data_IF_385564395374
#
_entry.id   IF_385564395374
#
_cell.length_a   1.000
_cell.length_b   1.000
_cell.length_c   1.000
_cell.angle_alpha   90.00
_cell.angle_beta   90.00
_cell.angle_gamma   90.00
#
_symmetry.space_group_name_H-M   'P 1'
#
loop_
_entity.id
_entity.type
_entity.pdbx_description
1 polymer ?
#
# COMPACT_ATOMS: atom_id res chain seq x y z
N UNK A 1 -28.53 -2.11 1.05
CA UNK A 1 -27.81 -0.51 0.31
C UNK A 1 -26.65 -0.17 1.47
N UNK A 2 -27.59 0.78 2.24
CA UNK A 2 -26.86 1.82 3.12
C UNK A 2 -25.55 1.10 3.70
N UNK A 3 -25.36 0.24 4.50
CA UNK A 3 -24.46 -0.32 5.10
C UNK A 3 -23.48 -0.90 3.88
N UNK A 4 -23.55 -1.28 2.54
CA UNK A 4 -22.81 -1.58 1.81
C UNK A 4 -22.34 -0.12 1.72
N UNK A 5 -22.40 0.94 1.48
CA UNK A 5 -21.90 2.10 1.00
C UNK A 5 -21.15 2.63 1.66
N UNK A 6 -21.59 2.41 2.90
CA UNK A 6 -20.90 3.30 3.97
C UNK A 6 -19.42 2.34 4.40
N UNK A 7 -19.75 0.83 3.94
CA UNK A 7 -18.25 0.35 3.76
C UNK A 7 -17.15 0.69 2.72
N UNK A 8 -17.96 1.24 1.61
CA UNK A 8 -16.89 1.34 0.68
C UNK A 8 -16.40 2.73 0.91
N UNK A 9 -16.67 3.89 1.65
CA UNK A 9 -16.35 4.88 2.21
C UNK A 9 -14.72 4.43 2.99
N UNK A 10 -15.12 3.72 3.91
CA UNK A 10 -13.74 3.44 4.79
C UNK A 10 -12.85 2.28 4.00
N UNK A 11 -13.64 1.19 3.11
CA UNK A 11 -12.87 0.50 2.80
C UNK A 11 -12.73 0.21 1.11
N UNK A 12 -11.96 1.20 -0.02
CA UNK A 12 -12.41 1.39 -0.99
C UNK A 12 -12.50 0.11 -1.62
N UNK A 13 -13.35 -0.26 -2.56
CA UNK A 13 -13.50 -1.63 -3.14
C UNK A 13 -12.23 -1.89 -3.93
N UNK A 14 -11.36 -3.36 -4.61
CA UNK A 14 -10.69 -3.40 -5.46
C UNK A 14 -10.72 -2.68 -6.77
N UNK A 15 -11.77 -2.27 -7.54
CA UNK A 15 -12.03 -1.98 -8.65
C UNK A 15 -11.51 0.07 -8.05
N UNK A 16 -12.07 -0.08 -7.55
CA UNK A 16 -11.99 1.71 -6.45
C UNK A 16 -10.33 1.94 -6.58
N UNK A 17 -9.59 1.12 -5.75
CA UNK A 17 -8.36 0.63 -5.93
C UNK A 17 -7.51 1.44 -7.34
N UNK A 18 -7.61 -0.28 -7.87
CA UNK A 18 -7.50 -0.11 -9.41
C UNK A 18 -7.60 1.01 -10.48
N UNK A 19 -8.63 1.88 -10.12
CA UNK A 19 -9.33 2.86 -10.96
C UNK A 19 -8.36 4.04 -10.35
N UNK A 20 -8.05 4.44 -8.89
CA UNK A 20 -7.22 4.95 -7.95
C UNK A 20 -5.65 5.08 -9.02
N UNK A 21 -5.28 4.28 -8.84
CA UNK A 21 -3.81 4.24 -9.69
C UNK A 21 -3.29 3.97 -10.60
N UNK A 22 -4.58 3.71 -11.48
CA UNK A 22 -5.00 3.67 -13.23
C UNK A 22 -4.95 5.16 -13.27
N UNK A 23 -5.37 5.96 -12.72
CA UNK A 23 -5.84 7.22 -12.45
C UNK A 23 -4.28 8.36 -12.53
N UNK A 24 -3.72 7.90 -11.37
CA UNK A 24 -2.49 8.32 -10.61
C UNK A 24 -1.69 8.61 -11.78
N UNK A 25 -1.44 7.12 -12.42
CA UNK A 25 -0.54 6.49 -13.31
C UNK A 25 -0.85 7.79 -14.87
N UNK A 26 -2.02 7.73 -15.11
CA UNK A 26 -2.11 8.68 -16.67
C UNK A 26 -1.96 9.85 -16.10
N UNK A 27 -2.05 10.63 -15.08
CA UNK A 27 -2.18 12.34 -14.77
C UNK A 27 -0.79 12.33 -14.38
N UNK A 28 0.26 11.42 -13.87
CA UNK A 28 1.54 11.89 -13.98
C UNK A 28 2.54 11.21 -14.80
N UNK A 29 2.13 10.62 -16.00
CA UNK A 29 2.98 10.72 -17.82
C UNK A 29 2.67 11.84 -18.10
N UNK A 30 1.05 12.18 -18.09
CA UNK A 30 0.53 13.60 -18.53
C UNK A 30 1.07 15.62 -18.08
N UNK A 31 1.65 14.76 -16.78
CA UNK A 31 1.88 15.71 -16.21
C UNK A 31 0.43 17.11 -15.79
N UNK A 32 -0.26 16.06 -15.20
CA UNK A 32 -1.92 16.71 -14.88
C UNK A 32 -1.87 17.10 -13.22
N UNK A 33 -2.66 17.56 -13.19
CA UNK A 33 -2.20 18.23 -11.77
C UNK A 33 -2.60 16.86 -10.85
N UNK A 34 -1.86 16.29 -9.25
CA UNK A 34 -2.17 15.15 -8.74
C UNK A 34 -3.09 15.57 -7.24
N UNK A 35 -3.77 14.55 -6.69
CA UNK A 35 -4.58 15.31 -5.61
C UNK A 35 -2.96 14.64 -4.60
N UNK A 36 -3.16 15.29 -3.17
CA UNK A 36 -2.38 14.76 -2.26
C UNK A 36 -2.11 13.21 -2.32
N UNK A 37 -3.25 12.39 -2.02
CA UNK A 37 -2.83 10.68 -2.53
C UNK A 37 -2.53 10.40 -3.43
N UNK A 38 -2.41 10.95 -4.99
CA UNK A 38 -2.18 10.19 -5.99
C UNK A 38 -0.65 11.02 -6.03
N UNK A 39 -0.33 12.68 -5.49
CA UNK A 39 1.19 12.78 -5.64
C UNK A 39 2.52 11.91 -4.51
N UNK A 40 1.48 10.84 -3.24
CA UNK A 40 2.14 10.07 -2.44
C UNK A 40 2.57 8.73 -3.52
N UNK A 41 1.73 8.29 -4.07
CA UNK A 41 1.53 6.96 -4.47
C UNK A 41 2.78 6.82 -5.92
N UNK A 42 2.60 8.39 -6.81
CA UNK A 42 3.24 8.05 -7.73
C UNK A 42 5.28 7.59 -7.65
N UNK A 43 5.78 8.08 -6.46
CA UNK A 43 7.53 7.42 -6.60
C UNK A 43 7.05 5.90 -6.65
N UNK A 44 6.10 5.55 -5.46
CA UNK A 44 6.12 3.92 -6.13
C UNK A 44 5.52 3.51 -7.65
N UNK A 45 5.27 4.14 -8.34
CA UNK A 45 4.53 3.91 -9.72
C UNK A 45 5.84 3.63 -10.35
N UNK A 46 6.84 4.98 -10.21
CA UNK A 46 7.87 5.02 -11.24
C UNK A 46 8.87 3.76 -10.53
N UNK A 47 9.00 3.54 -9.34
CA UNK A 47 9.58 2.77 -8.88
C UNK A 47 9.17 0.48 -9.53
N UNK A 48 7.97 0.98 -9.91
CA UNK A 48 7.40 -0.61 -10.50
C UNK A 48 7.14 -0.40 -12.06
N UNK A 49 8.37 -0.45 -12.89
CA UNK A 49 8.42 -0.31 -13.97
C UNK A 49 7.65 -1.92 -14.45
N UNK A 50 7.65 -2.77 -14.15
CA UNK A 50 6.71 -3.86 -14.35
C UNK A 50 5.71 -4.13 -14.51
N UNK A 51 4.71 -2.98 -13.42
CA UNK A 51 3.42 -2.82 -13.32
C UNK A 51 2.76 -1.55 -14.92
N UNK A 52 3.54 -0.85 -15.38
CA UNK A 52 2.92 -0.01 -16.41
C UNK A 52 2.38 -0.55 -17.26
N UNK A 53 2.64 -1.68 -17.62
CA UNK A 53 1.41 -2.17 -18.87
C UNK A 53 -0.20 -2.16 -17.92
N UNK A 54 0.01 -3.01 -16.80
CA UNK A 54 -1.30 -2.94 -15.99
C UNK A 54 -2.00 -1.66 -15.17
N UNK A 55 -1.05 -0.35 -15.53
CA UNK A 55 -1.69 0.56 -15.07
C UNK A 55 -1.98 1.35 -16.46
N UNK A 56 -1.62 1.10 -17.47
CA UNK A 56 -1.93 1.88 -18.55
C UNK A 56 -3.52 1.52 -19.27
N UNK A 57 -3.65 0.46 -18.64
CA UNK A 57 -5.61 0.20 -19.23
C UNK A 57 -6.10 -0.20 -18.57
N UNK A 58 -7.08 1.09 -18.30
CA UNK A 58 -7.71 0.78 -16.75
C UNK A 58 -8.74 -0.60 -17.20
N UNK A 59 -9.43 -0.85 -18.21
CA UNK A 59 -10.62 -1.21 -18.89
C UNK A 59 -9.83 -3.07 -18.10
N UNK A 60 -8.79 -3.21 -18.49
CA UNK A 60 -8.00 -4.33 -18.49
C UNK A 60 -7.34 -4.90 -16.87
N UNK A 61 -7.46 -3.75 -16.18
CA UNK A 61 -6.90 -3.89 -14.89
C UNK A 61 -8.42 -4.11 -14.22
N UNK A 62 -9.49 -3.22 -14.71
CA UNK A 62 -10.49 -4.13 -13.67
C UNK A 62 -11.20 -5.40 -14.02
N UNK A 63 -10.61 -5.86 -14.93
CA UNK A 63 -11.17 -7.15 -15.33
C UNK A 63 -10.21 -8.54 -15.22
N UNK A 64 -9.15 -8.67 -14.84
CA UNK A 64 -8.00 -9.37 -14.77
C UNK A 64 -8.40 -9.73 -13.23
N UNK A 65 -8.07 -10.78 -13.05
CA UNK A 65 -7.87 -11.66 -11.88
C UNK A 65 -6.50 -11.93 -11.62
N UNK A 66 -6.58 -11.74 -10.19
CA UNK A 66 -5.00 -11.95 -9.52
C UNK A 66 -5.20 -13.17 -8.50
N UNK A 67 -5.66 -14.18 -9.10
CA UNK A 67 -6.26 -15.11 -8.11
C UNK A 67 -4.50 -15.44 -7.09
N UNK A 68 -4.48 -16.11 -6.60
CA UNK A 68 -3.26 -16.96 -5.60
C UNK A 68 -2.94 -18.29 -6.36
N UNK A 69 -4.51 -19.01 -6.87
CA UNK A 69 -3.99 -19.81 -7.50
C UNK A 69 -3.73 -19.82 -8.66
N UNK A 70 -3.38 -19.12 -9.35
CA UNK A 70 -3.37 -18.36 -10.68
C UNK A 70 -1.33 -18.21 -10.90
N UNK A 71 -0.83 -18.38 -8.97
CA UNK A 71 0.34 -17.75 -9.61
C UNK A 71 1.07 -16.19 -9.72
N UNK A 72 -0.01 -15.62 -9.85
CA UNK A 72 0.11 -14.08 -10.00
C UNK A 72 -0.18 -13.18 -8.75
N UNK A 73 1.28 -12.11 -8.19
CA UNK A 73 1.08 -11.33 -7.75
C UNK A 73 0.32 -10.01 -8.09
N UNK A 74 -0.86 -9.52 -7.24
CA UNK A 74 -1.60 -8.67 -7.21
C UNK A 74 -0.62 -7.15 -6.93
N UNK A 75 -0.50 -6.52 -8.24
CA UNK A 75 0.12 -5.05 -8.39
C UNK A 75 -0.46 -4.35 -7.96
N UNK A 76 -1.79 -4.43 -7.76
CA UNK A 76 -2.74 -3.29 -6.99
C UNK A 76 -2.25 -3.69 -5.35
N UNK A 77 -2.43 -4.55 -4.84
CA UNK A 77 -2.50 -4.72 -3.68
C UNK A 77 -1.16 -4.40 -2.99
N UNK A 78 0.00 -4.82 -4.04
CA UNK A 78 1.36 -4.28 -3.67
C UNK A 78 1.31 -2.82 -3.14
N UNK A 79 1.35 -1.55 -4.25
CA UNK A 79 1.02 -0.54 -4.49
C UNK A 79 0.32 -0.13 -3.56
N UNK A 80 -0.91 -0.61 -3.03
CA UNK A 80 -1.34 0.01 -2.37
C UNK A 80 -1.20 -0.41 -0.90
N UNK A 81 -0.16 -1.47 -0.46
CA UNK A 81 0.78 -1.53 0.40
C UNK A 81 1.48 -0.47 0.89
N UNK A 82 2.48 -0.29 -0.50
CA UNK A 82 3.12 1.15 -0.22
C UNK A 82 2.52 1.97 -0.11
N UNK A 83 1.53 2.79 -0.26
CA UNK A 83 0.62 3.76 -0.45
C UNK A 83 0.53 4.02 1.35
N UNK A 84 0.11 2.98 1.97
CA UNK A 84 -0.48 2.68 3.29
C UNK A 84 0.64 2.77 3.97
N UNK A 85 1.48 2.49 3.64
CA UNK A 85 2.84 2.48 4.55
C UNK A 85 3.39 4.64 4.38
N UNK A 86 3.36 4.90 3.14
CA UNK A 86 3.69 6.37 2.55
C UNK A 86 2.61 6.94 3.76
N UNK A 87 1.09 6.69 3.69
CA UNK A 87 0.60 7.25 4.44
C UNK A 87 0.58 7.25 5.68
N UNK A 88 0.73 6.41 6.62
CA UNK A 88 1.26 5.93 8.10
C UNK A 88 2.08 7.21 8.07
N UNK A 89 3.36 7.27 7.33
CA UNK A 89 4.62 7.89 7.79
C UNK A 89 4.44 9.31 7.57
N UNK A 90 3.46 9.69 6.51
CA UNK A 90 3.22 11.17 6.31
C UNK A 90 2.40 12.01 8.03
N UNK A 91 1.78 11.34 8.46
CA UNK A 91 0.69 11.38 9.67
C UNK A 91 1.26 10.71 10.69
N UNK A 92 2.50 10.17 10.52
CA UNK A 92 3.28 9.49 12.25
C UNK A 92 1.84 8.36 12.81
N UNK A 93 1.04 7.67 12.40
CA UNK A 93 0.13 6.64 12.89
C UNK A 93 0.32 5.36 12.54
N UNK A 94 0.48 4.37 13.18
CA UNK A 94 0.74 5.08 14.63
C UNK A 94 1.92 5.70 14.80
N UNK A 95 1.76 6.00 16.20
CA UNK A 95 2.80 7.02 17.03
C UNK A 95 4.14 6.70 16.74
N UNK A 96 5.03 7.13 16.00
CA UNK A 96 6.50 6.23 16.08
C UNK A 96 6.96 6.01 14.80
N UNK A 97 5.81 5.49 13.98
CA UNK A 97 5.74 4.66 12.66
C UNK A 97 6.79 4.90 11.67
N UNK A 98 6.66 6.67 11.75
CA UNK A 98 8.09 7.13 11.04
C UNK A 98 9.32 7.15 11.41
N UNK A 99 9.39 7.12 12.21
CA UNK A 99 10.90 7.11 12.65
C UNK A 99 11.47 5.69 12.83
N UNK A 100 10.92 4.68 13.03
CA UNK A 100 10.91 3.31 12.74
C UNK A 100 11.11 2.90 11.15
N UNK A 101 10.24 3.39 10.13
CA UNK A 101 10.39 2.92 8.82
C UNK A 101 11.92 3.73 8.22
N UNK A 102 11.83 5.14 8.89
CA UNK A 102 13.39 5.64 8.54
C UNK A 102 14.54 5.06 9.35
N UNK A 103 14.71 4.59 10.24
CA UNK A 103 15.89 3.88 10.62
C UNK A 103 15.66 2.45 9.91
N UNK A 104 14.95 2.15 9.67
CA UNK A 104 15.24 0.38 9.55
C UNK A 104 15.34 0.82 7.14
N UNK A 105 14.87 2.26 6.79
CA UNK A 105 15.37 2.42 5.54
C UNK A 105 16.95 3.10 5.62
N UNK A 106 17.64 3.11 6.63
CA UNK A 106 18.65 3.96 6.57
C UNK A 106 19.68 2.74 7.21
N UNK A 107 19.11 1.83 8.07
CA UNK A 107 19.64 0.57 8.15
C UNK A 107 19.94 -0.19 6.85
N UNK A 108 19.20 -0.52 5.93
CA UNK A 108 19.19 -0.89 4.49
C UNK A 108 19.82 -0.32 3.36
N UNK A 109 19.62 0.66 3.25
CA UNK A 109 20.29 1.54 2.68
C UNK A 109 19.42 1.63 1.43
N UNK A 110 17.53 1.79 1.65
CA UNK A 110 16.93 1.66 0.35
C UNK A 110 15.46 1.47 1.12
N UNK A 111 14.68 2.46 0.94
CA UNK A 111 13.42 3.11 1.37
C UNK A 111 12.53 1.67 0.83
N UNK A 112 13.13 1.75 -0.17
CA UNK A 112 12.07 0.59 -0.71
C UNK A 112 12.01 -0.93 -0.49
N UNK A 113 13.60 -1.05 0.07
CA UNK A 113 13.83 -2.44 0.68
C UNK A 113 13.03 -2.46 1.91
N UNK A 114 13.22 -1.32 2.72
CA UNK A 114 12.14 -0.54 4.12
C UNK A 114 10.75 -1.19 4.41
N UNK A 115 10.17 -0.38 3.19
CA UNK A 115 8.86 -0.79 2.37
C UNK A 115 8.65 -2.30 2.70
N UNK A 116 9.42 -3.06 1.63
CA UNK A 116 9.15 -4.50 1.66
C UNK A 116 8.84 -5.27 3.05
N UNK A 117 10.04 -4.86 3.74
CA UNK A 117 10.10 -5.81 5.45
C UNK A 117 8.74 -4.92 6.01
N UNK A 118 8.46 -3.79 5.81
CA UNK A 118 7.10 -3.11 6.66
C UNK A 118 6.43 -3.76 6.20
N UNK A 119 6.34 -4.31 4.68
CA UNK A 119 4.76 -5.02 4.14
C UNK A 119 4.62 -6.59 5.10
N UNK A 120 5.86 -7.19 5.68
CA UNK A 120 5.28 -8.33 6.39
C UNK A 120 4.72 -8.06 7.37
N UNK A 121 5.28 -6.83 8.48
CA UNK A 121 5.06 -6.60 9.50
C UNK A 121 2.96 -6.34 9.26
N UNK A 122 3.34 -5.40 8.57
CA UNK A 122 1.33 -4.83 7.92
C UNK A 122 0.90 -5.95 7.79
N UNK A 123 1.09 -6.92 7.14
CA UNK A 123 0.46 -8.34 6.62
C UNK A 123 0.02 -8.80 7.95
N UNK A 124 1.20 -9.19 8.90
CA UNK A 124 0.96 -9.89 9.68
C UNK A 124 -0.20 -9.25 10.68
N UNK A 125 -0.15 -8.01 10.64
CA UNK A 125 -0.95 -7.30 11.91
C UNK A 125 -2.24 -7.65 11.43
N UNK A 126 -2.62 -7.57 9.88
CA UNK A 126 -3.42 -7.64 9.19
C UNK A 126 -4.35 -8.80 9.56
N UNK A 127 -3.51 -9.84 8.99
CA UNK A 127 -3.98 -11.56 9.67
C UNK A 127 -4.43 -11.81 10.35
N UNK A 128 -4.07 -11.14 11.76
CA UNK A 128 -4.00 -11.34 12.91
C UNK A 128 -5.29 -10.91 13.87
N UNK A 129 -5.69 -9.57 12.99
CA UNK A 129 -6.80 -9.35 13.16
C UNK A 129 -8.12 -9.71 12.46
N UNK A 130 -7.69 -10.38 11.64
CA UNK A 130 -8.52 -11.15 10.65
C UNK A 130 -9.05 -12.34 11.22
N UNK A 131 -7.73 -13.14 11.63
CA UNK A 131 -8.41 -14.27 12.03
C UNK A 131 -8.58 -14.31 13.69
N UNK A 132 -8.25 -13.59 14.69
CA UNK A 132 -9.00 -12.81 15.66
C UNK A 132 -10.08 -12.30 15.82
N UNK A 133 -10.86 -11.46 14.97
CA UNK A 133 -12.30 -11.08 15.41
C UNK A 133 -12.07 -9.56 15.82
N UNK A 134 -10.42 -8.98 16.21
CA UNK A 134 -10.23 -8.05 17.05
C UNK A 134 -9.51 -6.92 16.27
N UNK A 135 -9.44 -5.97 16.66
CA UNK A 135 -9.03 -4.92 15.55
C UNK A 135 -7.37 -4.76 15.30
N UNK A 136 -6.73 -4.61 14.19
CA UNK A 136 -5.84 -4.54 14.34
C UNK A 136 -4.81 -3.48 14.89
N UNK A 137 -3.45 -4.06 15.53
CA UNK A 137 -2.77 -4.55 16.89
C UNK A 137 -2.04 -3.38 16.25
N UNK A 138 -2.00 -1.91 16.07
CA UNK A 138 -1.21 -1.02 15.65
C UNK A 138 0.27 -1.33 16.42
N UNK A 139 0.02 -1.19 17.95
CA UNK A 139 1.46 -1.54 18.59
C UNK A 139 2.29 -2.58 18.38
N UNK A 140 1.69 -3.88 18.29
CA UNK A 140 2.43 -4.78 17.88
C UNK A 140 3.01 -4.56 16.41
N UNK A 141 2.14 -4.02 15.79
CA UNK A 141 2.78 -4.12 14.44
C UNK A 141 4.34 -2.90 14.30
N UNK A 142 4.01 -1.68 15.32
CA UNK A 142 5.26 -0.52 15.14
C UNK A 142 6.63 -1.43 15.85
N UNK A 143 6.14 -1.80 17.17
CA UNK A 143 7.53 -3.28 17.55
C UNK A 143 7.99 -4.10 16.96
N UNK A 144 7.24 -4.58 16.18
CA UNK A 144 7.91 -5.33 14.89
C UNK A 144 8.78 -4.57 14.04
N UNK A 145 8.16 -3.68 13.69
CA UNK A 145 9.10 -2.59 12.52
C UNK A 145 10.10 -2.16 13.96
N UNK A 146 10.21 -1.70 14.61
CA UNK A 146 11.39 -1.59 15.22
C UNK A 146 12.25 -2.84 15.92
N UNK A 147 11.59 -3.99 15.62
CA UNK A 147 12.73 -4.71 15.80
C UNK A 147 13.32 -4.83 14.20
N UNK A 148 13.08 -5.39 13.49
CA UNK A 148 13.84 -5.36 12.12
C UNK A 148 14.71 -3.88 12.11
N UNK A 149 14.47 -2.66 12.48
CA UNK A 149 15.48 -1.80 12.47
C UNK A 149 16.51 -1.85 13.66
N UNK A 150 15.90 -2.28 14.52
CA UNK A 150 17.59 -2.67 15.68
C UNK A 150 18.31 -4.00 15.46
N UNK A 151 17.78 -5.03 14.75
CA UNK A 151 18.20 -6.08 14.98
C UNK A 151 19.41 -6.36 13.69
#
# INVERSE_FOLDING_TARGET
MGAGDNCSMFQPSQHDVRRFFCEAWRKHRERAPLSAMEALATPWLDQHPEYHAELADIEVALQTSYAVEDGRSNPFLHLAMHLSITEQCSIDQPSGVRQAVELLAAKRQSLHAAHHEVMECLGEMIWASQRSGLPPDGLAYLEAVRRRATA
#
